data_IF_643163005947
#
_entry.id   IF_643163005947
#
_cell.length_a   1.000
_cell.length_b   1.000
_cell.length_c   1.000
_cell.angle_alpha   90.00
_cell.angle_beta   90.00
_cell.angle_gamma   90.00
#
_symmetry.space_group_name_H-M   'P 1'
#
loop_
_entity.id
_entity.type
_entity.pdbx_description
1 polymer ?
#
# COMPACT_ATOMS: atom_id res chain seq x y z
N UNK A 1 -60.05 -78.43 -37.54
CA UNK A 1 -59.97 -77.49 -36.09
C UNK A 1 -58.95 -77.55 -35.35
N UNK A 2 -57.80 -76.35 -35.57
CA UNK A 2 -56.18 -77.13 -35.52
C UNK A 2 -55.90 -76.09 -34.27
N UNK A 3 -56.24 -76.93 -32.75
CA UNK A 3 -56.04 -76.24 -31.63
C UNK A 3 -54.50 -76.23 -31.35
N UNK A 4 -53.62 -77.19 -31.90
CA UNK A 4 -52.33 -77.01 -32.24
C UNK A 4 -51.72 -76.13 -32.19
N UNK A 5 -52.29 -76.18 -33.38
CA UNK A 5 -51.60 -74.06 -34.12
C UNK A 5 -51.99 -73.11 -33.51
N UNK A 6 -53.25 -72.97 -32.70
CA UNK A 6 -53.35 -71.87 -31.89
C UNK A 6 -52.63 -72.16 -30.77
N UNK A 7 -52.43 -72.88 -29.80
CA UNK A 7 -51.57 -73.13 -28.60
C UNK A 7 -50.07 -72.56 -28.98
N UNK A 8 -49.20 -73.10 -30.15
CA UNK A 8 -48.06 -72.87 -30.06
C UNK A 8 -47.94 -71.48 -30.70
N UNK A 9 -48.98 -70.63 -31.28
CA UNK A 9 -49.18 -69.33 -31.27
C UNK A 9 -48.88 -68.45 -30.35
N UNK A 10 -50.11 -68.99 -29.58
CA UNK A 10 -49.96 -68.55 -27.83
C UNK A 10 -48.66 -68.87 -27.13
N UNK A 11 -48.27 -69.75 -27.22
CA UNK A 11 -46.68 -70.00 -26.09
C UNK A 11 -46.10 -68.93 -27.18
N UNK A 12 -45.72 -68.62 -28.06
CA UNK A 12 -44.72 -67.96 -29.11
C UNK A 12 -45.07 -66.71 -28.36
N UNK A 13 -46.19 -65.92 -28.47
CA UNK A 13 -46.41 -64.84 -28.33
C UNK A 13 -46.19 -64.49 -26.77
N UNK A 14 -46.37 -65.11 -25.71
CA UNK A 14 -46.67 -65.43 -24.37
C UNK A 14 -44.82 -65.06 -24.51
N UNK A 15 -43.94 -66.21 -25.14
CA UNK A 15 -42.57 -66.16 -25.04
C UNK A 15 -42.03 -64.38 -25.96
N UNK A 16 -42.36 -63.93 -26.78
CA UNK A 16 -42.16 -62.85 -26.97
C UNK A 16 -42.78 -61.94 -25.97
N UNK A 17 -43.64 -61.61 -25.68
CA UNK A 17 -44.03 -60.59 -24.31
C UNK A 17 -43.37 -60.85 -22.94
N UNK A 18 -42.52 -61.74 -22.96
CA UNK A 18 -41.61 -61.95 -21.45
C UNK A 18 -40.18 -61.47 -21.65
N UNK A 19 -39.86 -61.43 -22.88
CA UNK A 19 -38.64 -61.53 -23.78
C UNK A 19 -38.69 -59.31 -24.16
N UNK A 20 -39.58 -59.26 -24.40
CA UNK A 20 -39.43 -57.43 -24.84
C UNK A 20 -39.84 -57.17 -23.36
N UNK A 21 -40.56 -57.50 -22.55
CA UNK A 21 -40.34 -56.86 -21.20
C UNK A 21 -39.20 -57.51 -20.25
N UNK A 22 -38.38 -58.28 -20.56
CA UNK A 22 -37.10 -58.21 -20.04
C UNK A 22 -35.79 -57.42 -21.01
N UNK A 23 -36.23 -57.31 -21.99
CA UNK A 23 -35.20 -56.26 -23.22
C UNK A 23 -35.83 -54.80 -22.43
N UNK A 24 -37.07 -54.71 -22.27
CA UNK A 24 -37.03 -53.21 -21.92
C UNK A 24 -36.77 -52.94 -19.99
N UNK A 25 -36.78 -53.88 -19.37
CA UNK A 25 -36.11 -53.90 -17.72
C UNK A 25 -34.81 -53.61 -17.66
N UNK A 26 -34.10 -54.57 -19.02
CA UNK A 26 -32.33 -54.59 -18.86
C UNK A 26 -32.01 -52.79 -19.74
N UNK A 27 -32.83 -52.35 -20.85
CA UNK A 27 -32.93 -50.54 -20.99
C UNK A 27 -33.02 -50.04 -19.97
N UNK A 28 -34.12 -50.45 -19.72
CA UNK A 28 -34.26 -49.52 -17.86
C UNK A 28 -33.10 -49.30 -16.92
N UNK A 29 -32.68 -50.62 -16.72
CA UNK A 29 -31.80 -50.70 -15.91
C UNK A 29 -30.16 -50.04 -16.36
N UNK A 30 -30.13 -49.75 -17.58
CA UNK A 30 -28.69 -49.48 -18.27
C UNK A 30 -28.90 -47.85 -18.31
N UNK A 31 -29.93 -47.84 -18.65
CA UNK A 31 -30.51 -46.38 -18.01
C UNK A 31 -30.42 -45.48 -17.22
N UNK A 32 -31.14 -46.26 -15.76
CA UNK A 32 -30.82 -45.53 -14.67
C UNK A 32 -29.28 -45.84 -13.88
N UNK A 33 -28.77 -47.08 -14.16
CA UNK A 33 -26.92 -46.78 -13.94
C UNK A 33 -25.98 -45.59 -14.78
N UNK A 34 -26.56 -45.54 -16.27
CA UNK A 34 -25.87 -44.42 -16.77
C UNK A 34 -26.11 -42.91 -16.00
N UNK A 35 -27.38 -42.62 -15.95
CA UNK A 35 -27.89 -41.67 -15.04
C UNK A 35 -27.30 -41.56 -13.58
N UNK A 36 -26.87 -42.61 -13.06
CA UNK A 36 -26.94 -42.45 -11.65
C UNK A 36 -24.75 -42.25 -11.79
N UNK A 37 -24.12 -42.57 -12.90
CA UNK A 37 -23.20 -42.25 -12.95
C UNK A 37 -23.01 -40.69 -13.37
N UNK A 38 -23.91 -40.35 -14.44
CA UNK A 38 -23.31 -38.98 -14.52
C UNK A 38 -23.69 -37.73 -13.45
N UNK A 39 -24.68 -38.76 -12.66
CA UNK A 39 -24.74 -37.62 -11.38
C UNK A 39 -23.63 -37.63 -10.62
N UNK A 40 -22.84 -38.77 -10.15
CA UNK A 40 -21.82 -38.93 -9.89
C UNK A 40 -20.66 -38.18 -10.42
N UNK A 41 -20.22 -38.58 -11.84
CA UNK A 41 -19.58 -37.31 -12.11
C UNK A 41 -19.49 -36.15 -12.13
N UNK A 42 -21.12 -35.20 -12.17
CA UNK A 42 -21.50 -34.07 -11.93
C UNK A 42 -20.95 -33.36 -10.72
N UNK A 43 -21.16 -34.39 -9.41
CA UNK A 43 -20.70 -34.06 -7.95
C UNK A 43 -19.52 -34.04 -7.91
N UNK A 44 -18.83 -35.16 -8.79
CA UNK A 44 -17.33 -34.70 -8.35
C UNK A 44 -16.30 -33.35 -8.91
N UNK A 45 -17.46 -33.62 -10.30
CA UNK A 45 -16.90 -32.03 -11.09
C UNK A 45 -17.47 -30.80 -10.27
N UNK A 46 -18.27 -30.73 -9.60
CA UNK A 46 -18.63 -30.03 -8.56
C UNK A 46 -18.14 -29.63 -7.52
N UNK A 47 -18.05 -30.67 -7.01
CA UNK A 47 -16.45 -30.48 -5.69
C UNK A 47 -15.60 -29.98 -5.47
N UNK A 48 -15.08 -30.78 -6.90
CA UNK A 48 -13.75 -29.77 -7.19
C UNK A 48 -13.93 -28.31 -7.85
N UNK A 49 -14.38 -28.21 -8.37
CA UNK A 49 -14.73 -26.62 -8.69
C UNK A 49 -15.03 -25.43 -7.50
N UNK A 50 -15.84 -26.55 -6.26
CA UNK A 50 -16.03 -25.93 -5.55
C UNK A 50 -14.59 -25.75 -4.24
N UNK A 51 -14.18 -26.51 -4.37
CA UNK A 51 -12.69 -26.63 -3.53
C UNK A 51 -11.62 -25.88 -4.59
N UNK A 52 -11.47 -25.02 -5.75
CA UNK A 52 -10.68 -24.72 -6.27
C UNK A 52 -11.24 -23.40 -6.14
N UNK A 53 -12.75 -22.76 -6.32
CA UNK A 53 -12.94 -21.51 -5.64
C UNK A 53 -12.63 -21.23 -4.62
N UNK A 54 -12.72 -22.21 -3.21
CA UNK A 54 -12.43 -22.14 -1.93
C UNK A 54 -10.64 -21.68 -1.49
N UNK A 55 -9.63 -22.60 -2.33
CA UNK A 55 -8.85 -22.22 -2.37
C UNK A 55 -8.10 -20.76 -3.22
N UNK A 56 -8.83 -20.44 -4.38
CA UNK A 56 -8.56 -19.07 -4.73
C UNK A 56 -8.95 -17.50 -3.53
N UNK A 57 -10.07 -18.08 -2.83
CA UNK A 57 -10.82 -17.16 -2.19
C UNK A 57 -9.65 -17.10 -1.14
N UNK A 58 -9.47 -17.78 -0.14
CA UNK A 58 -8.22 -18.07 0.69
C UNK A 58 -6.82 -17.08 0.59
N UNK A 59 -6.39 -17.56 -1.12
CA UNK A 59 -5.44 -16.87 -1.90
C UNK A 59 -5.71 -15.31 -1.27
N UNK A 60 -6.63 -15.08 -2.16
CA UNK A 60 -7.19 -13.03 -2.05
C UNK A 60 -7.38 -13.24 -0.95
N UNK A 61 -8.08 -13.23 0.38
CA UNK A 61 -8.17 -13.23 1.75
C UNK A 61 -6.92 -12.80 2.15
N UNK A 62 -5.73 -14.12 2.02
CA UNK A 62 -4.53 -13.34 2.29
C UNK A 62 -3.30 -12.34 2.08
N UNK A 63 -3.63 -12.44 0.41
CA UNK A 63 -3.25 -11.13 -0.02
C UNK A 63 -3.94 -9.65 0.36
N UNK A 64 -4.93 -9.76 0.29
CA UNK A 64 -5.73 -8.32 1.16
C UNK A 64 -5.15 -8.11 1.73
N UNK A 65 -4.88 -8.65 3.05
CA UNK A 65 -4.17 -9.00 4.82
C UNK A 65 -3.38 -8.30 4.45
N UNK A 66 -2.56 -8.93 3.92
CA UNK A 66 -0.71 -8.60 3.60
C UNK A 66 -0.80 -6.85 2.70
N UNK A 67 -1.80 -6.40 1.45
CA UNK A 67 -1.50 -5.16 0.98
C UNK A 67 -2.31 -4.68 1.70
N UNK A 68 -3.07 -5.00 3.02
CA UNK A 68 -3.41 -4.24 3.83
C UNK A 68 -2.83 -3.28 4.70
N UNK A 69 -1.69 -4.81 5.47
CA UNK A 69 -1.01 -4.22 6.32
C UNK A 69 0.36 -3.46 5.97
N UNK A 70 0.61 -3.58 4.49
CA UNK A 70 1.31 -2.77 3.82
C UNK A 70 1.39 -1.28 3.83
N UNK A 71 0.00 -1.27 3.29
CA UNK A 71 -0.62 0.19 3.09
C UNK A 71 -0.67 0.46 4.56
N UNK A 72 -1.23 0.84 5.77
CA UNK A 72 -1.24 0.95 7.16
C UNK A 72 0.04 1.52 7.56
N UNK A 73 1.18 0.73 6.89
CA UNK A 73 2.51 0.94 7.11
C UNK A 73 3.14 2.07 6.55
N UNK A 74 2.71 2.28 5.18
CA UNK A 74 3.11 3.29 4.56
C UNK A 74 2.52 4.80 4.94
N UNK A 75 1.37 4.48 5.12
CA UNK A 75 -0.16 5.69 5.73
C UNK A 75 1.00 6.00 7.04
N UNK A 76 1.70 5.45 8.32
CA UNK A 76 1.90 5.87 9.41
C UNK A 76 2.95 6.71 9.16
N UNK A 77 4.05 5.89 7.61
CA UNK A 77 5.59 6.74 7.44
C UNK A 77 5.13 7.46 7.00
N UNK A 78 4.03 7.93 5.99
CA UNK A 78 3.62 9.28 5.48
C UNK A 78 3.32 10.10 6.56
N UNK A 79 2.63 9.88 7.62
CA UNK A 79 2.66 10.70 8.84
C UNK A 79 3.61 11.24 9.64
N UNK A 80 4.35 10.15 9.89
CA UNK A 80 6.25 10.86 10.35
C UNK A 80 6.49 11.50 9.17
N UNK A 81 6.60 10.78 8.20
CA UNK A 81 7.23 12.23 7.06
C UNK A 81 6.87 13.78 6.84
N UNK A 82 5.27 13.84 7.19
CA UNK A 82 4.71 14.97 7.10
C UNK A 82 5.02 15.63 8.62
N UNK A 83 5.14 15.15 9.81
CA UNK A 83 5.03 16.07 10.89
C UNK A 83 6.92 16.33 10.94
N UNK A 84 7.44 15.23 10.52
CA UNK A 84 9.44 15.98 10.13
C UNK A 84 9.21 17.10 9.35
N UNK A 85 8.67 16.97 8.14
CA UNK A 85 8.70 18.09 7.30
C UNK A 85 7.94 19.50 8.05
N UNK A 86 7.26 19.18 9.73
CA UNK A 86 6.51 20.73 10.08
C UNK A 86 7.66 20.77 11.13
N UNK A 87 8.80 20.25 11.64
CA UNK A 87 9.63 20.40 12.32
C UNK A 87 10.80 21.34 11.50
N UNK A 88 10.86 21.07 9.98
CA UNK A 88 12.11 21.60 9.14
C UNK A 88 11.51 23.33 9.07
N UNK A 89 9.96 23.05 8.72
CA UNK A 89 9.32 24.52 8.60
C UNK A 89 9.60 25.62 10.02
N UNK A 90 9.95 24.93 11.12
CA UNK A 90 9.64 25.52 11.89
C UNK A 90 11.10 26.07 12.37
N UNK A 91 12.25 25.18 12.05
CA UNK A 91 13.68 25.10 12.15
C UNK A 91 14.56 26.42 10.82
N UNK A 92 13.43 26.62 9.85
CA UNK A 92 13.62 27.26 8.66
C UNK A 92 13.40 28.77 9.14
N UNK A 93 12.33 29.21 10.15
CA UNK A 93 11.48 30.47 10.66
C UNK A 93 12.62 30.56 11.88
N UNK A 94 13.02 29.92 12.39
CA UNK A 94 13.85 29.98 13.70
C UNK A 94 15.49 30.29 13.03
N UNK A 95 15.99 29.87 12.03
CA UNK A 95 17.02 30.32 10.98
C UNK A 95 17.02 31.67 10.72
N UNK A 96 15.89 32.27 9.79
CA UNK A 96 15.26 33.31 9.37
C UNK A 96 15.34 34.43 10.76
N UNK A 97 14.90 34.25 11.80
CA UNK A 97 14.82 35.12 12.98
C UNK A 97 16.34 35.14 13.49
N UNK A 98 16.80 34.21 13.67
CA UNK A 98 18.33 34.36 13.97
C UNK A 98 19.17 35.31 13.12
N UNK A 99 19.22 35.36 11.71
CA UNK A 99 20.00 35.95 10.76
C UNK A 99 19.66 37.57 11.14
N UNK A 100 18.19 37.81 11.24
CA UNK A 100 17.56 38.92 11.22
C UNK A 100 18.73 39.55 12.62
N UNK A 101 18.15 38.73 13.96
CA UNK A 101 19.14 39.34 14.68
C UNK A 101 20.38 39.27 14.31
N UNK A 102 21.52 39.02 13.97
CA UNK A 102 23.15 38.68 13.85
C UNK A 102 23.23 39.94 12.91
N UNK A 103 22.12 40.04 11.80
CA UNK A 103 22.76 41.53 10.68
C UNK A 103 22.35 42.81 11.71
N UNK A 104 21.47 42.87 13.14
CA UNK A 104 20.79 43.82 13.86
C UNK A 104 22.37 44.16 14.59
N UNK A 105 23.25 43.03 15.33
CA UNK A 105 23.86 43.08 16.08
C UNK A 105 25.14 43.58 15.04
N UNK A 106 25.02 43.04 14.02
CA UNK A 106 26.77 42.96 13.39
C UNK A 106 26.60 44.93 13.07
N UNK A 107 25.20 45.02 12.12
CA UNK A 107 24.97 47.04 12.41
C UNK A 107 25.18 47.71 13.80
N UNK A 108 24.87 47.13 15.08
CA UNK A 108 25.46 47.58 15.71
C UNK A 108 26.88 47.97 16.69
N UNK A 109 27.10 46.70 16.02
CA UNK A 109 29.16 46.62 16.51
C UNK A 109 29.41 47.22 15.41
N UNK A 110 29.06 47.43 14.18
CA UNK A 110 29.61 48.88 12.71
C UNK A 110 29.19 49.89 13.50
N UNK A 111 28.24 50.47 14.02
CA UNK A 111 28.09 51.85 14.85
C UNK A 111 28.74 51.91 16.01
N UNK A 112 29.06 51.20 17.00
CA UNK A 112 29.92 51.29 18.08
C UNK A 112 31.34 51.69 17.94
N UNK A 113 32.07 50.81 16.41
CA UNK A 113 33.39 50.68 16.14
C UNK A 113 33.17 52.41 15.72
N UNK A 114 32.78 52.68 14.80
CA UNK A 114 32.61 53.81 14.12
C UNK A 114 32.32 54.90 15.46
N UNK A 115 31.96 54.89 16.55
CA UNK A 115 31.59 55.99 17.79
C UNK A 115 32.85 56.27 18.44
N UNK A 116 33.68 55.18 18.79
CA UNK A 116 34.40 54.42 19.55
C UNK A 116 35.58 55.39 18.55
N UNK A 117 36.02 55.43 17.31
CA UNK A 117 36.53 56.22 16.88
C UNK A 117 36.94 57.64 16.34
N UNK A 118 35.61 57.81 16.47
CA UNK A 118 35.26 58.76 16.97
C UNK A 118 35.82 59.72 17.91
N UNK A 119 35.07 59.42 18.95
CA UNK A 119 36.00 59.34 20.49
C UNK A 119 37.35 59.26 20.81
N UNK A 120 37.93 58.77 20.45
CA UNK A 120 39.53 58.32 20.15
C UNK A 120 40.08 59.69 19.42
N UNK A 121 39.81 59.69 18.33
CA UNK A 121 39.81 61.04 17.79
C UNK A 121 39.49 62.86 18.23
N UNK A 122 38.82 62.90 18.91
CA UNK A 122 38.32 63.83 19.50
C UNK A 122 39.13 63.95 21.27
N UNK A 123 39.60 63.26 21.37
CA UNK A 123 40.52 62.95 22.94
C UNK A 123 41.69 63.00 22.63
N UNK A 124 42.52 62.95 21.14
CA UNK A 124 43.69 62.86 20.96
C UNK A 124 43.88 64.17 20.56
N UNK A 125 42.90 65.21 20.14
CA UNK A 125 42.56 66.57 19.56
C UNK A 125 42.57 67.36 20.86
N UNK A 126 42.46 66.97 22.13
CA UNK A 126 42.07 67.66 23.26
C UNK A 126 43.57 67.48 24.10
N UNK A 127 44.51 66.60 23.37
CA UNK A 127 45.45 66.29 24.57
C UNK A 127 46.89 67.45 23.67
N UNK A 128 47.41 67.84 25.18
CA UNK A 128 48.53 68.81 24.77
C UNK A 128 49.63 68.38 23.94
N UNK A 129 49.87 69.18 22.55
CA UNK A 129 51.33 68.69 22.57
C UNK A 129 52.60 68.38 22.94
N UNK A 130 53.01 67.27 23.96
CA UNK A 130 53.78 67.44 24.69
C UNK A 130 54.23 65.71 24.07
N UNK A 131 55.25 65.73 23.56
CA UNK A 131 56.39 64.72 23.52
C UNK A 131 55.94 63.36 23.40
N UNK A 132 55.04 63.06 22.63
CA UNK A 132 54.93 61.49 22.06
C UNK A 132 54.18 60.92 20.94
N UNK A 133 54.73 61.13 19.71
CA UNK A 133 53.96 60.81 18.76
C UNK A 133 53.29 59.71 18.61
N UNK A 134 51.86 59.73 19.35
CA UNK A 134 51.16 58.06 19.07
C UNK A 134 50.07 58.76 17.73
N UNK A 135 50.28 58.48 16.63
CA UNK A 135 49.61 58.24 15.62
C UNK A 135 48.10 57.77 16.00
N UNK A 136 46.78 58.53 15.43
CA UNK A 136 45.47 57.85 15.38
C UNK A 136 45.51 56.43 14.99
N UNK A 137 44.82 55.62 15.42
CA UNK A 137 44.75 53.96 14.91
C UNK A 137 43.95 54.30 13.66
N UNK A 138 44.36 52.94 12.44
CA UNK A 138 43.62 53.08 11.42
C UNK A 138 42.20 53.37 11.89
N UNK A 139 41.51 54.08 10.99
CA UNK A 139 40.18 53.90 10.88
C UNK A 139 39.56 52.26 10.86
N UNK A 140 38.20 51.92 11.62
CA UNK A 140 38.45 50.72 11.53
C UNK A 140 37.69 50.18 9.88
N UNK A 141 37.67 48.66 9.79
CA UNK A 141 37.25 48.16 8.51
C UNK A 141 35.52 47.83 8.37
N UNK A 142 35.38 48.95 7.79
CA UNK A 142 33.80 49.28 7.77
C UNK A 142 33.21 48.34 6.72
N UNK A 143 33.54 47.51 5.90
CA UNK A 143 32.95 46.31 4.87
C UNK A 143 33.11 45.21 5.84
#
# INVERSE_FOLDING_TARGET
MDFDATIERLNALKLQERGASQAHAEHAHAHTTQLQLELRRLHEENERRVHEQERQLQQWQSEMREMQTRLEAAEHQNRLLKAALGEVDTYRHQAETQQLVIEELQSQVKQLRITNYRLQYVVQQSQPRGQGSFLPPPPPDIF
#
